data_IF_255472748778
#
_entry.id   IF_255472748778
#
_cell.length_a   1.000
_cell.length_b   1.000
_cell.length_c   1.000
_cell.angle_alpha   90.00
_cell.angle_beta   90.00
_cell.angle_gamma   90.00
#
_symmetry.space_group_name_H-M   'P 1'
#
loop_
_entity.id
_entity.type
_entity.pdbx_description
1 polymer ?
#
# COMPACT_ATOMS: atom_id res chain seq x y z
N UNK A 1 -30.40 6.46 -11.35
CA UNK A 1 -29.80 6.64 -10.23
C UNK A 1 -28.39 5.59 -10.91
N UNK A 2 -26.96 6.65 -10.95
CA UNK A 2 -25.85 5.68 -11.39
C UNK A 2 -25.97 4.48 -10.01
N UNK A 3 -25.27 3.01 -10.50
CA UNK A 3 -25.67 1.59 -9.63
C UNK A 3 -24.18 1.99 -8.95
N UNK A 4 -24.13 2.48 -7.40
CA UNK A 4 -22.55 3.04 -6.77
C UNK A 4 -22.49 1.51 -5.80
N UNK A 5 -21.89 1.33 -5.25
CA UNK A 5 -21.58 0.53 -4.04
C UNK A 5 -21.18 1.21 -2.92
N UNK A 6 -21.44 0.60 -1.87
CA UNK A 6 -21.11 1.50 -0.29
C UNK A 6 -19.62 1.30 -0.11
N UNK A 7 -18.68 2.28 -0.83
CA UNK A 7 -17.44 1.53 -0.90
C UNK A 7 -17.15 3.17 -1.44
N UNK A 8 -16.16 4.10 -0.42
CA UNK A 8 -15.21 5.20 -0.24
C UNK A 8 -14.12 4.75 -0.94
N UNK A 9 -13.28 5.56 -2.34
CA UNK A 9 -11.93 5.20 -2.75
C UNK A 9 -11.11 6.40 -1.63
N UNK A 10 -9.87 6.24 -1.50
CA UNK A 10 -9.40 7.15 -0.95
C UNK A 10 -8.06 6.97 -1.79
N UNK A 11 -7.73 8.05 -2.64
CA UNK A 11 -6.41 8.10 -3.49
C UNK A 11 -5.65 9.24 -3.16
N UNK A 12 -4.05 8.37 -2.99
CA UNK A 12 -3.19 9.72 -2.21
C UNK A 12 -2.29 10.20 -3.31
N UNK A 13 -2.35 11.19 -3.52
CA UNK A 13 -1.86 12.08 -4.51
C UNK A 13 -0.07 12.61 -3.90
N UNK A 14 1.06 13.00 -4.57
CA UNK A 14 2.30 13.65 -3.84
C UNK A 14 2.49 13.69 -5.55
N UNK A 15 2.74 14.74 -5.84
CA UNK A 15 3.71 15.30 -6.82
C UNK A 15 3.36 14.77 -8.12
N UNK A 16 2.35 13.95 -8.61
CA UNK A 16 2.10 13.40 -9.96
C UNK A 16 0.62 13.69 -10.32
N UNK A 17 0.06 14.72 -11.02
CA UNK A 17 -0.93 15.22 -11.68
C UNK A 17 -1.41 13.90 -12.47
N UNK A 18 -0.60 13.59 -13.49
CA UNK A 18 -0.82 12.79 -14.84
C UNK A 18 -1.34 11.72 -14.41
N UNK A 19 -0.92 11.04 -13.71
CA UNK A 19 -0.95 9.33 -13.37
C UNK A 19 -2.39 9.81 -12.53
N UNK A 20 -2.51 10.86 -11.35
CA UNK A 20 -4.00 10.65 -10.91
C UNK A 20 -4.55 10.62 -11.55
N UNK A 21 -4.71 11.64 -12.37
CA UNK A 21 -6.12 11.94 -13.38
C UNK A 21 -6.03 10.67 -13.85
N UNK A 22 -5.41 10.08 -14.59
CA UNK A 22 -5.35 9.01 -15.20
C UNK A 22 -5.92 7.72 -14.37
N UNK A 23 -5.82 7.85 -12.57
CA UNK A 23 -6.45 6.99 -12.22
C UNK A 23 -8.23 7.39 -11.81
N UNK A 24 -8.32 8.75 -11.59
CA UNK A 24 -9.34 8.66 -11.83
C UNK A 24 -9.99 8.90 -12.70
N UNK A 25 -10.26 9.29 -13.67
CA UNK A 25 -10.94 8.75 -14.89
C UNK A 25 -10.79 7.16 -15.16
N UNK A 26 -10.40 6.46 -15.00
CA UNK A 26 -10.24 4.86 -15.24
C UNK A 26 -11.83 4.71 -13.79
N UNK A 27 -11.05 5.07 -12.73
CA UNK A 27 -11.57 4.57 -11.32
C UNK A 27 -13.64 5.24 -11.81
N UNK A 28 -13.93 6.82 -12.11
CA UNK A 28 -15.10 7.00 -12.60
C UNK A 28 -15.71 6.19 -13.91
N UNK A 29 -14.78 5.26 -14.68
CA UNK A 29 -15.70 4.52 -15.75
C UNK A 29 -15.64 3.10 -14.78
N UNK A 30 -15.98 2.91 -13.53
CA UNK A 30 -16.38 1.61 -13.37
C UNK A 30 -17.96 1.46 -13.10
N UNK A 31 -18.35 0.23 -13.40
CA UNK A 31 -19.93 0.25 -13.49
C UNK A 31 -20.12 -1.37 -12.38
N UNK A 32 -21.08 -1.25 -11.01
CA UNK A 32 -21.34 -0.08 -10.38
C UNK A 32 -19.67 0.50 -9.81
N UNK A 33 -20.17 1.98 -9.85
CA UNK A 33 -18.69 2.68 -9.16
C UNK A 33 -18.83 2.68 -7.87
N UNK A 34 -17.92 3.49 -7.32
CA UNK A 34 -17.67 3.71 -5.92
C UNK A 34 -19.09 4.59 -5.48
N UNK A 35 -19.61 4.95 -4.34
CA UNK A 35 -20.10 6.08 -3.78
C UNK A 35 -20.01 7.50 -3.77
N UNK A 36 -18.11 7.13 -3.32
CA UNK A 36 -17.73 8.21 -3.00
C UNK A 36 -15.75 8.34 -3.38
N UNK A 37 -15.34 9.12 -3.80
CA UNK A 37 -13.67 9.58 -3.59
C UNK A 37 -13.32 10.77 -3.47
N UNK A 38 -11.99 10.45 -2.02
CA UNK A 38 -11.44 11.16 -1.95
C UNK A 38 -9.62 11.53 -2.18
N UNK A 39 -9.87 12.26 -3.18
CA UNK A 39 -8.55 12.55 -2.81
C UNK A 39 -7.50 13.14 -2.26
N UNK A 40 -6.12 12.60 -1.58
CA UNK A 40 -5.46 13.40 -0.64
C UNK A 40 -4.49 14.03 -1.58
N UNK A 41 -4.23 15.09 -1.27
CA UNK A 41 -2.92 15.67 -1.74
C UNK A 41 -2.05 15.78 -0.52
N UNK A 42 -0.71 14.98 -0.49
CA UNK A 42 -0.13 15.16 0.62
C UNK A 42 1.27 15.59 0.73
N UNK A 43 0.80 17.50 0.33
CA UNK A 43 1.53 18.06 0.34
C UNK A 43 2.21 18.35 -0.86
N UNK A 44 1.81 18.32 -2.08
CA UNK A 44 2.40 18.65 -3.13
C UNK A 44 2.89 20.02 -3.79
N UNK A 45 3.82 19.82 -3.89
CA UNK A 45 4.69 21.35 -4.29
C UNK A 45 4.21 21.20 -6.35
N UNK A 46 4.28 20.38 -7.37
CA UNK A 46 4.08 21.11 -8.70
C UNK A 46 2.41 21.15 -8.75
N UNK A 47 1.88 21.69 -7.76
CA UNK A 47 0.27 22.24 -8.22
C UNK A 47 -0.45 21.05 -8.76
N UNK A 48 -0.05 20.14 -8.78
CA UNK A 48 -0.86 18.69 -8.67
C UNK A 48 -2.21 18.39 -7.90
N UNK A 49 -2.37 19.22 -6.59
CA UNK A 49 -3.32 19.09 -6.16
C UNK A 49 -4.41 20.19 -6.48
N UNK A 50 -3.50 21.35 -6.69
CA UNK A 50 -4.34 22.68 -6.91
C UNK A 50 -5.34 21.72 -8.48
N UNK A 51 -4.40 21.46 -9.51
CA UNK A 51 -5.35 20.93 -10.80
C UNK A 51 -6.44 19.86 -10.82
N UNK A 52 -5.98 18.69 -9.59
CA UNK A 52 -6.89 17.85 -9.39
C UNK A 52 -8.22 18.34 -9.28
N UNK A 53 -8.38 19.19 -8.19
CA UNK A 53 -9.29 20.25 -7.48
C UNK A 53 -10.26 21.21 -8.95
N UNK A 54 -8.92 21.75 -9.64
CA UNK A 54 -9.82 22.81 -10.68
C UNK A 54 -10.55 21.26 -12.05
N UNK A 55 -10.26 20.41 -12.35
CA UNK A 55 -10.22 19.73 -13.25
C UNK A 55 -11.88 18.37 -12.16
N UNK A 56 -11.54 18.00 -11.55
CA UNK A 56 -12.70 16.94 -10.88
C UNK A 56 -13.22 17.79 -9.38
N UNK A 57 -14.16 18.90 -10.04
CA UNK A 57 -14.98 19.45 -8.87
C UNK A 57 -15.94 18.72 -7.97
N UNK A 58 -16.06 17.57 -8.21
CA UNK A 58 -17.25 16.68 -7.65
C UNK A 58 -16.59 15.65 -7.06
N UNK A 59 -15.04 15.77 -7.06
CA UNK A 59 -14.20 14.61 -6.06
C UNK A 59 -14.15 15.79 -4.81
N UNK A 60 -13.89 15.28 -3.47
CA UNK A 60 -13.24 15.65 -2.72
C UNK A 60 -11.87 15.92 -3.06
N UNK A 61 -11.23 16.86 -2.66
CA UNK A 61 -9.87 17.30 -2.39
C UNK A 61 -8.91 17.07 -1.09
N UNK A 62 -8.51 16.22 -0.35
CA UNK A 62 -8.25 16.67 0.91
C UNK A 62 -6.26 17.34 0.97
N UNK A 63 -6.06 18.41 1.01
CA UNK A 63 -4.60 18.84 1.39
C UNK A 63 -4.62 19.14 2.47
N UNK A 64 -3.35 18.06 2.60
CA UNK A 64 -2.93 18.05 4.09
C UNK A 64 -1.66 19.04 4.35
N UNK A 65 -1.51 19.98 3.53
CA UNK A 65 -0.49 20.81 3.86
C UNK A 65 1.46 20.72 3.71
N UNK A 66 1.80 19.15 3.92
CA UNK A 66 2.72 18.93 3.90
C UNK A 66 2.61 17.01 3.97
N UNK A 67 4.20 16.83 3.11
CA UNK A 67 3.60 15.49 2.83
C UNK A 67 3.93 14.52 4.13
N UNK A 68 3.17 14.02 4.88
CA UNK A 68 3.23 13.36 5.78
C UNK A 68 3.29 11.75 5.91
N UNK A 69 3.93 11.45 4.15
CA UNK A 69 4.40 9.85 4.64
C UNK A 69 3.00 9.08 3.74
N UNK A 70 3.17 7.78 3.46
CA UNK A 70 2.00 7.14 3.29
C UNK A 70 1.03 6.98 3.81
N UNK A 71 1.10 6.04 5.34
CA UNK A 71 0.63 6.29 5.91
C UNK A 71 -0.71 7.49 6.76
N UNK A 72 0.11 8.64 6.99
CA UNK A 72 -0.35 9.70 7.56
C UNK A 72 -1.06 10.14 6.54
N UNK A 73 -0.93 10.60 5.11
CA UNK A 73 -1.84 10.92 4.26
C UNK A 73 -2.94 9.69 3.46
N UNK A 74 -2.72 8.37 3.77
CA UNK A 74 -3.94 7.64 3.76
C UNK A 74 -4.90 7.75 4.90
N UNK A 75 -4.22 8.01 6.17
CA UNK A 75 -5.09 8.24 7.50
C UNK A 75 -5.79 9.79 7.35
N UNK A 76 -5.39 10.26 6.66
CA UNK A 76 -6.11 11.80 6.08
C UNK A 76 -7.52 11.63 5.24
N UNK A 77 -7.26 10.93 4.49
CA UNK A 77 -7.98 10.61 3.61
C UNK A 77 -9.42 9.65 4.36
N UNK A 78 -8.91 8.78 4.94
CA UNK A 78 -9.81 7.88 5.64
C UNK A 78 -10.55 8.72 6.75
N UNK A 79 -9.92 9.39 7.29
CA UNK A 79 -10.86 10.17 8.26
C UNK A 79 -12.12 11.23 7.77
N UNK A 80 -11.87 11.56 6.29
CA UNK A 80 -12.50 12.27 5.38
C UNK A 80 -13.70 11.13 5.43
N UNK A 81 -13.09 10.03 4.66
CA UNK A 81 -14.23 8.83 4.35
C UNK A 81 -15.19 8.20 5.34
N UNK A 82 -15.18 8.98 6.57
CA UNK A 82 -15.94 9.04 7.65
C UNK A 82 -17.39 8.83 7.31
N UNK A 83 -18.72 8.26 7.34
CA UNK A 83 -19.95 8.33 7.32
C UNK A 83 -20.72 7.07 7.35
N UNK A 84 -22.11 7.45 7.48
CA UNK A 84 -22.94 6.02 7.96
C UNK A 84 -23.18 5.23 6.89
N UNK A 85 -22.99 5.68 5.78
CA UNK A 85 -23.87 4.66 4.68
C UNK A 85 -22.58 4.02 3.81
N UNK A 86 -21.47 4.07 5.24
CA UNK A 86 -19.90 2.98 4.52
C UNK A 86 -19.52 2.24 4.80
N UNK A 87 -19.30 0.84 3.87
CA UNK A 87 -18.99 -0.32 4.24
C UNK A 87 -17.78 -0.78 4.00
N UNK A 88 -16.98 -0.13 3.36
CA UNK A 88 -16.01 -0.38 2.62
C UNK A 88 -15.20 0.83 2.33
N UNK A 89 -13.58 0.43 2.34
CA UNK A 89 -12.41 1.66 2.35
C UNK A 89 -12.16 1.41 1.32
N UNK A 90 -11.69 1.77 -0.14
CA UNK A 90 -10.92 1.20 -1.03
C UNK A 90 -9.83 2.54 -1.32
N UNK A 91 -8.44 1.66 -0.54
CA UNK A 91 -6.97 2.35 -0.79
C UNK A 91 -6.87 2.24 -1.77
N UNK A 92 -6.06 3.36 -2.69
CA UNK A 92 -5.62 3.33 -3.99
C UNK A 92 -4.25 4.59 -3.95
N UNK A 93 -3.04 3.53 -4.18
CA UNK A 93 -2.20 4.54 -4.89
C UNK A 93 -2.82 5.34 -6.15
N UNK A 94 -2.14 6.47 -6.54
CA UNK A 94 -2.77 7.30 -7.65
C UNK A 94 -2.34 6.64 -9.32
N UNK A 95 -1.71 5.84 -9.10
CA UNK A 95 -0.85 5.28 -10.04
C UNK A 95 -1.52 3.60 -10.44
N UNK A 96 -2.80 3.68 -9.86
CA UNK A 96 -3.62 2.67 -11.02
C UNK A 96 -4.83 2.61 -11.66
N UNK A 97 -4.69 1.99 -12.63
CA UNK A 97 -5.65 1.58 -13.64
C UNK A 97 -6.61 0.47 -13.58
N UNK A 98 -8.00 1.02 -13.81
CA UNK A 98 -8.97 -0.02 -14.10
C UNK A 98 -8.70 -0.54 -15.27
N UNK A 99 -8.27 -1.60 -15.78
CA UNK A 99 -8.83 -2.27 -17.73
C UNK A 99 -10.24 -2.60 -17.43
N UNK A 100 -11.08 -3.06 -16.24
CA UNK A 100 -12.28 -4.03 -16.63
C UNK A 100 -13.36 -3.03 -15.04
N UNK A 101 -14.54 -2.83 -15.85
CA UNK A 101 -15.03 -2.20 -15.23
C UNK A 101 -15.84 -2.77 -14.30
N UNK A 102 -15.99 -3.96 -14.46
CA UNK A 102 -16.44 -4.45 -13.09
C UNK A 102 -15.75 -5.36 -11.61
N UNK A 103 -14.46 -4.68 -11.92
CA UNK A 103 -13.55 -4.87 -10.99
C UNK A 103 -14.12 -4.79 -9.36
N UNK A 104 -15.00 -3.36 -9.10
CA UNK A 104 -15.27 -3.51 -8.08
C UNK A 104 -16.19 -4.39 -7.44
N UNK A 105 -16.84 -4.78 -7.60
CA UNK A 105 -18.56 -5.98 -8.11
C UNK A 105 -17.75 -7.11 -7.65
N UNK A 106 -16.89 -7.53 -8.01
CA UNK A 106 -16.43 -8.49 -8.05
C UNK A 106 -15.43 -8.49 -6.30
N UNK A 107 -14.45 -7.90 -5.99
CA UNK A 107 -14.14 -7.52 -4.96
C UNK A 107 -14.99 -7.32 -3.82
N UNK A 108 -16.54 -6.73 -3.89
CA UNK A 108 -16.97 -6.31 -3.31
C UNK A 108 -17.95 -7.90 -2.82
N UNK A 109 -18.57 -8.76 -3.47
CA UNK A 109 -18.72 -9.99 -3.98
C UNK A 109 -18.30 -10.79 -2.79
N UNK A 110 -17.14 -10.79 -2.90
CA UNK A 110 -16.23 -11.64 -2.05
C UNK A 110 -16.22 -10.96 -0.77
N UNK A 111 -16.19 -10.05 0.09
CA UNK A 111 -16.42 -9.40 1.12
C UNK A 111 -17.92 -9.98 1.89
N UNK A 112 -18.46 -9.59 1.07
CA UNK A 112 -20.27 -9.77 0.84
C UNK A 112 -20.68 -11.38 1.86
N UNK A 113 -19.54 -12.21 0.86
CA UNK A 113 -20.16 -13.68 1.08
C UNK A 113 -19.27 -14.08 2.11
N UNK A 114 -17.64 -13.42 2.54
CA UNK A 114 -17.42 -13.61 3.30
C UNK A 114 -16.93 -12.86 4.79
N UNK A 115 -17.67 -12.92 5.86
CA UNK A 115 -17.80 -12.04 6.75
C UNK A 115 -16.44 -12.10 7.67
N UNK A 116 -15.70 -13.29 8.21
CA UNK A 116 -14.26 -13.54 8.29
C UNK A 116 -12.92 -12.91 7.38
N UNK A 117 -13.49 -12.63 6.21
CA UNK A 117 -11.97 -12.01 5.40
C UNK A 117 -12.43 -9.96 5.99
N UNK A 118 -11.69 -9.37 6.10
CA UNK A 118 -11.24 -8.34 6.66
C UNK A 118 -11.19 -7.01 5.03
N UNK A 119 -10.10 -7.84 3.99
CA UNK A 119 -10.35 -7.10 3.39
C UNK A 119 -9.60 -8.32 1.93
N UNK A 120 -9.61 -6.70 0.80
CA UNK A 120 -9.57 -8.13 -0.53
C UNK A 120 -8.64 -7.15 -1.68
N UNK A 121 -7.54 -7.94 -2.11
CA UNK A 121 -7.05 -6.85 -3.23
C UNK A 121 -6.87 -8.11 -3.99
N UNK A 122 -6.86 -6.90 -5.75
CA UNK A 122 -7.42 -7.44 -7.11
C UNK A 122 -5.78 -7.64 -7.35
N UNK A 123 -5.82 -8.33 -8.10
CA UNK A 123 -4.95 -9.17 -8.99
C UNK A 123 -4.43 -8.09 -9.71
N UNK A 124 -2.78 -7.82 -9.35
CA UNK A 124 -2.11 -6.32 -9.51
C UNK A 124 -1.41 -6.71 -10.51
N UNK A 125 -1.33 -5.95 -12.51
CA UNK A 125 -0.49 -6.39 -13.11
C UNK A 125 0.17 -5.08 -13.53
N UNK A 126 1.61 -5.20 -13.82
CA UNK A 126 2.38 -4.32 -14.48
C UNK A 126 1.77 -3.55 -15.34
N UNK A 127 1.80 -2.41 -15.77
CA UNK A 127 1.69 -1.27 -17.01
C UNK A 127 2.72 -1.29 -17.90
N UNK A 128 2.53 -0.81 -19.20
CA UNK A 128 1.62 -0.91 -19.97
C UNK A 128 1.12 -2.89 -20.19
N UNK A 129 0.50 -3.25 -19.79
CA UNK A 129 -0.80 -4.75 -19.92
C UNK A 129 -0.01 -5.92 -20.25
N UNK A 130 0.88 -5.97 -19.25
CA UNK A 130 2.23 -7.75 -19.23
C UNK A 130 1.27 -8.34 -18.67
N UNK A 131 1.80 -9.62 -19.03
CA UNK A 131 1.31 -10.77 -18.57
C UNK A 131 1.64 -10.83 -17.59
N UNK A 132 3.10 -9.91 -16.61
CA UNK A 132 3.82 -10.15 -15.31
C UNK A 132 2.61 -9.11 -14.30
N UNK A 133 2.44 -10.30 -13.32
CA UNK A 133 1.68 -10.15 -12.53
C UNK A 133 2.67 -9.63 -11.16
N UNK A 134 2.49 -8.17 -11.20
CA UNK A 134 3.19 -7.12 -9.67
C UNK A 134 3.05 -8.06 -8.14
N UNK A 135 1.64 -7.98 -8.28
CA UNK A 135 1.51 -8.61 -6.70
C UNK A 135 0.00 -9.33 -6.87
N UNK A 136 -0.07 -10.93 -5.98
CA UNK A 136 -1.28 -11.84 -6.05
C UNK A 136 -0.72 -12.44 -4.91
N UNK A 137 0.31 -12.60 -3.92
CA UNK A 137 0.49 -12.89 -2.74
C UNK A 137 1.32 -12.38 -1.96
N UNK A 138 0.90 -11.68 -0.80
CA UNK A 138 2.06 -10.87 0.13
C UNK A 138 2.45 -12.15 1.19
N UNK A 139 3.59 -12.41 1.87
CA UNK A 139 3.42 -13.33 3.14
C UNK A 139 4.94 -12.40 3.96
N UNK A 140 4.69 -12.94 5.35
CA UNK A 140 5.69 -12.00 6.32
C UNK A 140 6.52 -13.06 6.86
N UNK A 141 7.66 -12.81 7.04
CA UNK A 141 9.10 -13.76 7.21
C UNK A 141 8.99 -13.62 8.87
N UNK A 142 8.00 -14.22 9.95
CA UNK A 142 8.22 -13.45 11.10
C UNK A 142 10.08 -14.32 11.98
N UNK A 143 10.56 -15.07 11.09
CA UNK A 143 11.48 -15.21 11.65
C UNK A 143 12.93 -14.18 11.57
N UNK A 144 12.39 -13.70 10.35
CA UNK A 144 13.46 -12.45 9.88
C UNK A 144 12.64 -10.96 10.09
N UNK A 145 11.42 -10.92 10.44
CA UNK A 145 10.37 -9.68 10.40
C UNK A 145 10.76 -9.20 9.29
N UNK A 146 10.35 -10.23 7.99
CA UNK A 146 10.38 -9.41 6.76
C UNK A 146 9.15 -9.77 6.07
N UNK A 147 8.87 -8.67 5.19
CA UNK A 147 7.74 -8.81 4.60
C UNK A 147 7.81 -8.91 2.65
N UNK A 148 7.57 -10.09 2.26
CA UNK A 148 8.07 -9.69 0.56
C UNK A 148 6.10 -10.23 0.04
N UNK A 149 6.48 -10.25 -1.68
CA UNK A 149 5.63 -11.03 -2.39
C UNK A 149 5.91 -11.41 -3.29
N UNK A 150 5.29 -12.94 -3.74
CA UNK A 150 5.77 -13.44 -5.02
C UNK A 150 6.37 -12.79 -5.97
N UNK A 151 7.18 -13.26 -6.62
CA UNK A 151 7.60 -12.49 -8.01
C UNK A 151 6.84 -12.34 -8.65
N UNK A 152 7.28 -11.32 -10.20
CA UNK A 152 6.52 -11.62 -11.20
C UNK A 152 6.66 -12.50 -11.81
N UNK A 153 5.53 -13.00 -12.74
CA UNK A 153 5.86 -14.49 -13.42
C UNK A 153 5.62 -15.63 -12.73
N UNK A 154 5.30 -15.38 -11.43
CA UNK A 154 5.64 -16.80 -10.45
C UNK A 154 4.03 -17.02 -10.39
N UNK A 155 3.01 -16.17 -10.80
CA UNK A 155 1.61 -16.35 -11.03
C UNK A 155 1.20 -17.94 -12.19
N UNK A 156 1.07 -19.19 -11.91
CA UNK A 156 0.74 -19.91 -12.83
C UNK A 156 -0.82 -20.24 -13.46
N UNK A 157 -1.47 -19.26 -12.57
CA UNK A 157 -2.91 -19.26 -13.29
C UNK A 157 -4.19 -20.50 -12.79
N UNK A 158 -3.68 -21.21 -12.33
CA UNK A 158 -4.42 -22.43 -12.51
C UNK A 158 -4.86 -22.54 -10.92
N UNK A 159 -4.65 -21.88 -9.73
CA UNK A 159 -4.36 -23.08 -8.65
C UNK A 159 -5.69 -22.58 -7.77
N UNK A 160 -6.49 -20.98 -7.60
CA UNK A 160 -7.33 -20.60 -6.67
C UNK A 160 -7.70 -19.51 -6.92
N UNK A 161 -9.33 -19.16 -7.60
CA UNK A 161 -9.92 -17.71 -7.46
C UNK A 161 -9.20 -16.56 -6.42
N UNK A 162 -8.91 -16.96 -4.96
CA UNK A 162 -9.10 -16.49 -4.12
C UNK A 162 -7.57 -16.97 -3.34
N UNK A 163 -6.62 -16.19 -3.22
CA UNK A 163 -5.06 -16.33 -2.69
C UNK A 163 -5.32 -15.76 -1.36
N UNK A 164 -4.88 -16.46 -0.29
CA UNK A 164 -4.17 -16.31 1.29
C UNK A 164 -3.15 -15.73 1.29
N UNK A 165 -3.30 -14.33 1.80
CA UNK A 165 -2.10 -13.39 1.84
C UNK A 165 -1.96 -12.99 3.51
N UNK A 166 -0.61 -12.99 3.78
CA UNK A 166 -0.22 -12.02 5.16
C UNK A 166 -0.36 -10.62 5.28
N UNK A 167 0.11 -10.22 4.43
CA UNK A 167 -0.49 -9.03 3.93
C UNK A 167 -0.84 -8.85 2.53
N UNK A 168 -1.41 -7.81 2.11
CA UNK A 168 -1.55 -6.55 1.00
C UNK A 168 -0.73 -5.67 0.94
N UNK A 169 -1.04 -5.23 -0.15
CA UNK A 169 -0.16 -3.77 -0.22
C UNK A 169 -1.05 -2.97 -0.93
N UNK A 170 -1.16 -2.23 -0.14
CA UNK A 170 -2.14 -0.75 -0.42
C UNK A 170 -1.89 0.07 -1.71
N UNK A 171 -1.35 -0.53 -2.58
CA UNK A 171 -1.46 -0.34 -3.88
C UNK A 171 -2.43 -0.16 -4.62
N UNK A 172 -3.61 -1.34 -4.14
CA UNK A 172 -4.93 -1.64 -4.33
C UNK A 172 -6.06 -2.59 -3.27
N UNK A 173 -6.38 -2.01 -2.13
CA UNK A 173 -6.51 -2.33 -0.83
C UNK A 173 -8.12 -2.25 -0.57
N UNK A 174 -8.80 -2.92 -1.11
CA UNK A 174 -10.54 -2.88 -0.44
C UNK A 174 -10.59 -3.62 1.22
N UNK A 175 -10.74 -2.78 2.08
CA UNK A 175 -11.17 -3.09 3.37
C UNK A 175 -12.36 -2.81 3.85
N UNK A 176 -13.13 -3.49 5.07
CA UNK A 176 -14.07 -2.94 5.84
C UNK A 176 -13.46 -1.90 6.61
N UNK A 177 -14.89 -0.88 6.24
CA UNK A 177 -14.46 0.17 7.15
C UNK A 177 -14.71 0.22 8.88
N UNK A 178 -15.55 -0.64 8.83
CA UNK A 178 -15.35 -1.03 10.46
C UNK A 178 -14.67 -1.44 11.32
N UNK A 179 -13.41 -2.16 10.09
CA UNK A 179 -12.32 -2.78 10.65
C UNK A 179 -11.15 -1.86 10.78
N UNK A 180 -11.05 -0.54 9.86
CA UNK A 180 -10.02 0.28 9.64
C UNK A 180 -10.40 1.31 11.27
N UNK A 181 -11.82 1.16 11.84
CA UNK A 181 -12.19 2.09 12.89
C UNK A 181 -11.99 1.11 13.88
N UNK A 182 -12.39 -0.01 14.23
CA UNK A 182 -11.84 -1.34 14.98
C UNK A 182 -10.27 -1.74 15.46
N UNK A 183 -9.61 -1.43 14.20
CA UNK A 183 -7.74 -1.92 14.57
C UNK A 183 -7.18 -0.54 14.49
N UNK A 184 -7.67 0.62 13.89
CA UNK A 184 -6.77 1.85 13.78
C UNK A 184 -6.61 2.00 12.12
N UNK A 185 -6.26 3.24 11.55
CA UNK A 185 -5.49 3.31 10.24
C UNK A 185 -4.20 3.13 9.93
N UNK A 186 -3.88 3.07 8.98
CA UNK A 186 -1.99 2.66 8.79
C UNK A 186 -1.20 3.56 10.20
N UNK A 187 0.27 3.02 10.45
CA UNK A 187 0.66 3.40 11.19
C UNK A 187 1.22 4.32 11.14
N UNK A 188 1.30 5.05 11.54
CA UNK A 188 1.73 7.22 10.89
C UNK A 188 3.94 6.58 10.76
N UNK A 189 4.18 6.03 12.36
CA UNK A 189 5.27 6.18 12.93
C UNK A 189 6.24 5.75 11.97
N UNK A 190 5.91 4.68 10.94
CA UNK A 190 6.78 4.18 9.49
C UNK A 190 7.06 5.34 8.29
N UNK A 191 6.13 6.15 8.21
CA UNK A 191 5.96 7.15 7.17
C UNK A 191 6.21 6.84 6.08
N UNK A 192 6.88 5.72 5.66
CA UNK A 192 7.33 5.27 4.46
C UNK A 192 7.31 3.65 4.23
N UNK A 193 6.79 2.49 3.80
CA UNK A 193 7.08 1.09 3.78
C UNK A 193 6.97 0.62 5.10
N UNK A 194 6.21 -0.68 5.10
CA UNK A 194 5.90 -1.13 6.45
C UNK A 194 4.69 -0.92 6.92
N UNK A 195 3.87 -0.20 6.69
CA UNK A 195 2.82 0.81 7.04
C UNK A 195 1.34 -0.51 6.81
N UNK A 196 1.64 -0.87 5.71
CA UNK A 196 0.91 -1.50 5.26
C UNK A 196 1.00 -3.30 5.84
N UNK A 197 2.00 -3.80 5.81
CA UNK A 197 2.66 -4.84 6.62
C UNK A 197 1.70 -4.83 7.91
N UNK A 198 2.15 -3.54 8.67
CA UNK A 198 1.72 -3.62 10.18
C UNK A 198 0.31 -3.84 10.18
N UNK A 199 0.02 -3.11 9.52
CA UNK A 199 -1.88 -2.68 9.37
C UNK A 199 -2.55 -4.63 9.10
N UNK A 200 -2.07 -4.56 8.01
CA UNK A 200 -2.09 -6.30 7.99
C UNK A 200 -2.23 -7.18 9.02
N UNK A 201 -0.89 -7.07 9.75
CA UNK A 201 -0.56 -8.32 10.75
C UNK A 201 -1.66 -7.85 11.71
N UNK A 202 -2.21 -6.41 12.39
CA UNK A 202 -3.31 -5.69 13.26
C UNK A 202 -4.59 -6.65 12.90
N UNK A 203 -4.70 -6.39 11.60
CA UNK A 203 -6.25 -7.48 11.18
C UNK A 203 -6.24 -8.48 11.10
N UNK A 204 -4.60 -9.47 10.85
CA UNK A 204 -5.25 -10.46 11.43
C UNK A 204 -5.00 -10.94 12.46
N UNK A 205 -4.37 -10.42 13.71
CA UNK A 205 -4.37 -10.34 14.88
C UNK A 205 -5.93 -10.43 15.56
N UNK A 206 -6.96 -9.78 14.90
CA UNK A 206 -8.23 -9.92 15.28
C UNK A 206 -8.56 -11.09 14.20
N UNK A 207 -7.87 -12.36 13.71
CA UNK A 207 -8.42 -13.29 13.21
C UNK A 207 -9.02 -13.47 11.97
N UNK A 208 -8.66 -12.06 11.46
CA UNK A 208 -9.30 -12.04 9.84
C UNK A 208 -8.68 -12.47 8.78
N UNK A 209 -8.82 -12.87 7.76
CA UNK A 209 -8.52 -13.30 6.29
C UNK A 209 -8.02 -12.07 5.91
N UNK A 210 -6.87 -12.09 4.54
CA UNK A 210 -6.87 -11.15 3.58
C UNK A 210 -6.70 -12.28 2.27
N UNK A 211 -6.99 -11.73 1.60
CA UNK A 211 -7.61 -12.31 0.06
C UNK A 211 -7.11 -11.66 -0.99
N UNK A 212 -6.41 -12.45 -2.25
CA UNK A 212 -6.52 -11.42 -3.63
C UNK A 212 -7.55 -12.64 -4.11
N UNK A 213 -8.09 -11.71 -4.99
CA UNK A 213 -9.30 -12.02 -5.81
C UNK A 213 -8.66 -11.79 -7.43
N UNK A 214 -8.25 -12.92 -8.02
CA UNK A 214 -7.21 -13.27 -9.14
C UNK A 214 -8.14 -12.71 -10.47
N UNK A 215 -9.92 -13.07 -10.17
CA UNK A 215 -10.52 -12.76 -11.26
C UNK A 215 -11.02 -10.94 -11.43
N UNK A 216 -10.88 -10.16 -10.58
CA UNK A 216 -10.30 -8.70 -10.36
C UNK A 216 -9.17 -8.54 -10.93
N UNK A 217 -8.60 -8.13 -11.75
CA UNK A 217 -7.32 -7.14 -12.81
C UNK A 217 -7.26 -5.64 -12.51
N UNK A 218 -6.71 -5.34 -12.06
CA UNK A 218 -6.02 -3.89 -12.09
C UNK A 218 -4.40 -3.83 -12.60
N UNK A 219 -4.46 -2.58 -12.66
CA UNK A 219 -2.85 -2.14 -13.45
C UNK A 219 -1.92 -1.07 -12.48
N UNK A 220 -1.04 -1.39 -12.46
CA UNK A 220 -0.09 -0.74 -11.97
C UNK A 220 0.94 -0.02 -12.48
N UNK A 221 1.05 1.57 -12.48
CA UNK A 221 1.75 1.86 -13.66
C UNK A 221 3.46 2.64 -13.32
N UNK A 222 3.52 1.57 -11.97
CA UNK A 222 5.07 1.39 -11.17
C UNK A 222 5.48 2.32 -11.34
N UNK A 223 5.48 3.63 -10.93
CA UNK A 223 6.00 5.04 -11.37
C UNK A 223 7.24 5.16 -10.46
N UNK A 224 8.30 5.48 -11.32
CA UNK A 224 9.64 5.54 -11.41
C UNK A 224 9.74 6.27 -9.92
N UNK A 225 8.73 6.75 -9.22
CA UNK A 225 9.24 7.54 -7.56
C UNK A 225 9.32 6.38 -6.61
N UNK A 226 8.80 5.11 -6.78
CA UNK A 226 8.58 3.61 -5.56
C UNK A 226 9.29 2.55 -6.12
N UNK A 227 9.28 2.56 -7.48
CA UNK A 227 8.72 1.35 -8.39
C UNK A 227 10.48 0.30 -8.86
N UNK A 228 11.34 1.04 -8.17
CA UNK A 228 12.49 0.29 -7.76
C UNK A 228 12.72 0.43 -6.35
N UNK A 229 12.83 -0.91 -5.86
CA UNK A 229 13.63 -1.43 -4.76
C UNK A 229 15.09 -0.89 -4.31
N UNK A 230 15.56 0.05 -5.43
CA UNK A 230 16.83 0.47 -5.40
C UNK A 230 16.78 2.22 -5.29
N UNK A 231 17.95 2.84 -4.86
CA UNK A 231 18.47 3.87 -4.33
C UNK A 231 18.19 4.33 -2.80
N UNK A 232 18.63 5.32 -2.32
CA UNK A 232 18.73 5.62 -0.85
C UNK A 232 17.08 5.59 0.25
N UNK A 233 16.00 5.86 -0.69
CA UNK A 233 14.65 5.93 -0.03
C UNK A 233 14.31 4.85 0.25
N UNK A 234 13.83 3.81 -0.41
CA UNK A 234 13.78 2.34 0.23
C UNK A 234 14.63 1.76 1.03
N UNK A 235 16.18 2.26 0.59
CA UNK A 235 17.25 1.12 1.65
C UNK A 235 17.33 2.06 2.82
N UNK A 236 16.65 3.02 3.02
CA UNK A 236 16.80 3.73 4.43
C UNK A 236 15.50 3.26 5.32
N UNK A 237 14.57 3.44 4.32
CA UNK A 237 13.12 3.16 5.33
C UNK A 237 12.86 1.75 5.21
N UNK A 238 13.23 0.48 4.66
CA UNK A 238 13.28 -0.70 4.91
C UNK A 238 14.29 -0.99 5.83
N UNK A 239 15.10 -1.00 6.15
CA UNK A 239 16.11 -0.63 7.15
C UNK A 239 15.63 -0.75 8.30
N UNK A 240 15.30 0.73 8.74
CA UNK A 240 14.85 1.42 9.97
C UNK A 240 13.52 0.66 10.08
N UNK A 241 12.18 0.48 9.42
CA UNK A 241 10.65 -0.13 9.62
C UNK A 241 11.19 -1.55 9.67
N UNK A 242 12.03 -2.03 9.12
CA UNK A 242 11.99 -3.59 9.53
C UNK A 242 12.49 -3.84 11.21
N UNK A 243 13.10 -3.39 11.60
CA UNK A 243 13.60 -3.31 13.21
C UNK A 243 12.08 -2.81 13.83
N UNK A 244 11.62 -1.60 13.67
CA UNK A 244 10.49 -1.09 13.92
C UNK A 244 9.37 -1.85 14.05
N UNK A 245 9.03 -2.89 12.63
CA UNK A 245 8.05 -3.56 12.85
C UNK A 245 8.53 -5.09 13.93
N UNK A 246 9.28 -5.22 13.87
CA UNK A 246 9.92 -6.16 14.58
C UNK A 246 9.63 -6.20 16.59
N UNK A 247 9.97 -4.79 16.58
CA UNK A 247 9.58 -4.46 18.18
C UNK A 247 7.65 -3.78 18.03
N UNK A 248 7.14 -4.73 17.50
CA UNK A 248 5.61 -3.92 17.58
C UNK A 248 5.28 -5.46 17.56
N UNK A 249 5.83 -6.53 17.32
CA UNK A 249 5.30 -7.52 16.95
C UNK A 249 6.11 -8.65 17.80
N UNK A 250 7.15 -8.48 18.51
CA UNK A 250 8.49 -8.78 19.20
C UNK A 250 7.79 -10.45 19.91
N UNK A 251 6.21 -10.69 19.73
CA UNK A 251 6.05 -12.03 20.60
C UNK A 251 5.59 -12.69 19.63
N UNK A 252 5.89 -12.42 17.96
CA UNK A 252 5.75 -12.98 16.83
C UNK A 252 6.83 -13.39 15.86
N UNK A 253 8.26 -12.24 16.68
CA UNK A 253 9.29 -12.36 15.87
C UNK A 253 10.44 -13.09 16.54
N UNK A 254 11.53 -14.09 15.58
CA UNK A 254 12.31 -14.89 16.73
C UNK A 254 13.29 -14.42 16.66
N UNK A 255 13.61 -14.89 18.24
CA UNK A 255 15.27 -14.35 19.14
C UNK A 255 16.46 -14.20 18.09
N UNK A 256 16.60 -15.29 17.40
CA UNK A 256 17.51 -14.82 16.09
C UNK A 256 17.17 -13.77 14.97
N UNK A 257 16.28 -13.19 15.38
CA UNK A 257 16.01 -11.67 14.38
C UNK A 257 17.29 -10.49 14.13
N UNK A 258 17.83 -10.49 15.25
CA UNK A 258 18.72 -9.73 14.83
C UNK A 258 20.18 -9.99 14.58
N UNK A 259 20.46 -10.77 14.77
CA UNK A 259 21.67 -11.91 13.72
C UNK A 259 21.30 -11.93 12.33
N UNK A 260 20.32 -11.95 11.75
CA UNK A 260 19.17 -12.59 10.65
C UNK A 260 19.35 -11.45 9.62
N UNK A 261 18.93 -10.18 10.93
CA UNK A 261 19.43 -8.61 10.30
C UNK A 261 20.50 -8.42 9.97
N UNK A 262 21.08 -8.51 11.23
CA UNK A 262 22.84 -8.04 10.64
C UNK A 262 23.15 -8.41 9.79
N UNK A 263 23.27 -9.82 9.53
CA UNK A 263 23.67 -10.54 8.19
C UNK A 263 23.32 -9.91 6.42
N UNK A 264 21.79 -9.27 6.93
CA UNK A 264 21.04 -8.37 5.76
C UNK A 264 21.66 -7.22 5.63
N UNK A 265 21.88 -7.06 6.73
CA UNK A 265 22.59 -5.48 6.37
C UNK A 265 23.70 -6.05 5.39
N UNK A 266 24.48 -6.75 6.18
CA UNK A 266 26.07 -6.81 5.24
C UNK A 266 25.52 -7.52 4.09
N UNK A 267 25.09 -8.15 3.47
CA UNK A 267 24.60 -8.62 2.01
C UNK A 267 24.39 -7.77 1.54
N UNK A 268 23.30 -6.75 1.90
CA UNK A 268 22.81 -5.55 1.30
C UNK A 268 24.02 -4.44 0.90
N UNK A 269 25.07 -4.20 1.72
CA UNK A 269 26.24 -3.38 1.50
C UNK A 269 27.02 -3.79 0.59
N UNK A 270 26.95 -5.15 0.56
CA UNK A 270 28.33 -5.88 -0.53
C UNK A 270 27.35 -5.71 -1.89
N UNK A 271 25.88 -6.23 -2.02
CA UNK A 271 24.89 -5.88 -3.23
C UNK A 271 25.43 -4.23 -3.60
N UNK A 272 25.10 -3.19 -3.13
CA UNK A 272 25.18 -1.49 -2.72
C UNK A 272 26.47 -1.13 -3.35
N UNK A 273 27.60 -1.88 -2.85
CA UNK A 273 28.63 -1.83 -2.70
C UNK A 273 29.46 -2.26 -4.76
N UNK A 274 28.64 -3.20 -4.94
CA UNK A 274 29.31 -3.50 -6.41
C UNK A 274 28.38 -3.27 -7.29
N UNK A 275 27.28 -2.89 -6.90
CA UNK A 275 26.23 -2.14 -8.23
C UNK A 275 26.41 -0.44 -8.04
N UNK A 276 27.58 -0.13 -7.86
CA UNK A 276 28.38 1.38 -7.24
C UNK A 276 27.35 2.44 -6.93
N UNK A 277 26.48 1.72 -6.23
CA UNK A 277 25.21 2.83 -5.71
C UNK A 277 25.75 2.94 -3.95
N UNK A 278 26.45 4.24 -3.93
CA UNK A 278 27.03 4.12 -2.40
C UNK A 278 26.07 5.10 -1.47
N UNK A 279 25.45 5.99 -2.31
CA UNK A 279 24.58 6.54 -1.33
C UNK A 279 23.56 6.05 -0.41
N UNK A 280 22.99 4.84 -1.23
CA UNK A 280 22.12 3.24 -0.78
C UNK A 280 23.28 2.92 0.06
N UNK A 281 24.51 2.96 -0.06
CA UNK A 281 25.24 2.06 1.74
C UNK A 281 24.76 2.71 2.55
N UNK A 282 25.14 4.23 2.72
CA UNK A 282 25.06 5.43 3.62
C UNK A 282 23.54 5.19 4.40
N UNK A 283 22.57 5.59 3.18
CA UNK A 283 20.98 4.90 3.51
C UNK A 283 20.55 4.18 4.10
N UNK A 284 21.50 3.01 4.03
CA UNK A 284 21.00 1.41 4.75
C UNK A 284 21.52 1.76 6.11
N UNK A 285 22.47 1.71 6.35
CA UNK A 285 23.46 1.74 7.58
C UNK A 285 22.89 2.68 8.77
N UNK A 286 22.26 4.48 7.65
CA UNK A 286 21.41 5.47 8.38
C UNK A 286 20.55 4.53 9.30
N UNK A 287 19.51 4.09 8.28
CA UNK A 287 18.06 3.21 8.36
C UNK A 287 18.33 2.21 9.52
N UNK A 288 19.33 1.51 9.52
CA UNK A 288 19.77 0.44 10.43
C UNK A 288 19.84 1.30 11.86
N UNK A 289 20.69 2.07 12.42
CA UNK A 289 20.58 2.82 13.41
C UNK A 289 19.81 3.60 13.58
N UNK A 290 19.01 4.21 12.72
CA UNK A 290 17.58 5.13 13.64
C UNK A 290 16.67 3.87 13.43
N UNK A 291 16.76 2.70 13.45
CA UNK A 291 15.90 1.74 13.72
C UNK A 291 16.19 0.82 15.18
N UNK A 292 17.54 0.97 15.34
CA UNK A 292 18.01 0.76 16.72
C UNK A 292 17.47 1.82 17.71
N UNK A 293 18.06 3.23 17.42
CA UNK A 293 17.52 4.18 18.09
C UNK A 293 16.05 4.39 18.93
N UNK A 294 15.60 3.59 17.85
CA UNK A 294 14.01 3.70 17.59
C UNK A 294 13.32 5.06 17.40
N UNK A 295 13.90 6.21 15.98
CA UNK A 295 13.64 7.19 15.41
C UNK A 295 12.28 6.46 14.44
N UNK A 296 11.50 7.52 14.91
CA UNK A 296 10.35 7.20 13.82
C UNK A 296 9.84 8.53 13.29
N UNK A 297 8.40 8.42 12.52
CA UNK A 297 8.44 9.23 11.14
C UNK A 297 9.14 9.75 9.94
N UNK A 298 8.97 10.71 9.92
CA UNK A 298 9.59 11.22 9.05
C UNK A 298 11.31 11.53 8.87
N UNK A 299 11.98 10.53 8.00
CA UNK A 299 13.36 10.64 8.12
C UNK A 299 14.18 11.80 7.39
N UNK A 300 15.33 11.35 6.97
CA UNK A 300 16.28 12.57 6.00
C UNK A 300 15.87 12.09 4.60
N UNK A 301 14.77 11.57 3.91
CA UNK A 301 14.30 11.25 2.69
C UNK A 301 12.87 11.80 2.94
N UNK A 302 12.28 12.34 1.69
CA UNK A 302 10.88 12.70 1.47
C UNK A 302 9.99 11.20 1.74
#
# INVERSE_FOLDING_TARGET
>A
MANVLPVVAVVLNWNNYDDTRACLESLQSLTPGVNRTVVVDNGSTDGSGDRIAEEFPDIEVCFTGENLGFGGGMNAGIERATAEDIEYLWLLNNDVLFPEKGVLSELCSVLDRKPDVAGVSPLIREYPETDDVWFWRGFIDWDRANAAHDPPGAFDGETDRLVSNDYITCCAFLVRASLVERVGGLPTDYFLYYEDVDFCARLRSEDYRLLTVTDAVVHHRVSASTGTVKGPIPAYYLARNRIRFARRFDDRVADMFYPWYALGILTRTKWYFTSREYESIVALLRGAVDGLRGCTGKGPYP
#
